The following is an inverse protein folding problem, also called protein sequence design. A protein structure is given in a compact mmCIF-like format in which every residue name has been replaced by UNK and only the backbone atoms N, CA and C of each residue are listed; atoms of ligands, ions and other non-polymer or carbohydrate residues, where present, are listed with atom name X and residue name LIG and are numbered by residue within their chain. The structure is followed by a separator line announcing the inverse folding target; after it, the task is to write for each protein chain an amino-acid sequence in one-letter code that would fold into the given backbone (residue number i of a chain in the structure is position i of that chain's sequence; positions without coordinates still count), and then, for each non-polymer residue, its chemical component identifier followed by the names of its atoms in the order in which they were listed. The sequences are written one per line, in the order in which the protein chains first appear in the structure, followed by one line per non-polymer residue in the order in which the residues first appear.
data_IF_525856367165
#
_entry.id   IF_525856367165
#
_cell.length_a   1.000
_cell.length_b   1.000
_cell.length_c   1.000
_cell.angle_alpha   90.00
_cell.angle_beta   90.00
_cell.angle_gamma   90.00
#
_symmetry.space_group_name_H-M   'P 1'
#
loop_
_entity.id
_entity.type
_entity.pdbx_description
1 polymer ?
#
# COMPACT_ATOMS: atom_id res chain seq x y z
N UNK A 1 -9.26 15.86 -4.77
CA UNK A 1 -7.75 15.62 -5.36
C UNK A 1 -6.84 15.98 -4.57
N UNK A 2 -6.22 15.16 -4.36
CA UNK A 2 -4.55 15.84 -2.73
C UNK A 2 -3.72 16.09 -4.11
N UNK A 3 -3.38 17.76 -3.81
CA UNK A 3 -2.67 18.19 -5.22
C UNK A 3 -1.47 18.65 -5.06
N UNK A 4 -1.37 18.58 -3.58
CA UNK A 4 0.39 18.44 -2.72
C UNK A 4 1.02 17.33 -1.97
N UNK A 5 2.55 17.05 -2.24
CA UNK A 5 2.83 15.85 -1.04
C UNK A 5 2.16 16.25 0.72
N UNK A 6 2.42 17.65 0.86
CA UNK A 6 2.08 17.96 2.07
C UNK A 6 0.37 17.73 2.49
N UNK A 7 -0.42 18.14 1.81
CA UNK A 7 -1.90 17.65 1.54
C UNK A 7 -1.91 15.91 1.78
N UNK A 8 -1.36 15.63 0.86
CA UNK A 8 -1.13 13.56 1.32
C UNK A 8 -0.95 13.27 2.59
N UNK A 9 0.29 14.10 3.21
CA UNK A 9 0.25 13.21 4.28
C UNK A 9 -0.01 14.01 5.44
N UNK A 10 -0.47 15.40 5.26
CA UNK A 10 -1.78 15.97 6.25
C UNK A 10 -3.07 15.27 6.37
N UNK A 11 -3.25 14.14 5.45
CA UNK A 11 -4.66 13.71 5.36
C UNK A 11 -4.21 11.88 5.83
N UNK A 12 -3.08 11.45 5.88
CA UNK A 12 -2.33 10.15 6.06
C UNK A 12 -2.04 10.31 7.74
N UNK A 13 -1.21 11.02 8.12
CA UNK A 13 -1.03 11.31 9.65
C UNK A 13 -1.77 10.75 10.67
N UNK A 14 -3.19 11.07 10.88
CA UNK A 14 -4.20 10.85 11.78
C UNK A 14 -4.20 9.78 11.90
N UNK A 15 -4.64 9.13 10.43
CA UNK A 15 -4.82 7.79 10.01
C UNK A 15 -4.23 6.42 10.87
N UNK A 16 -3.29 6.63 11.73
CA UNK A 16 -1.98 6.04 12.16
C UNK A 16 -2.88 5.86 13.35
N UNK A 17 -3.55 6.46 13.71
CA UNK A 17 -4.62 6.36 15.11
C UNK A 17 -5.32 5.72 15.49
N UNK A 18 -6.17 5.41 13.96
CA UNK A 18 -7.31 4.66 13.72
C UNK A 18 -7.09 3.23 14.01
N UNK A 19 -8.37 2.78 14.42
CA UNK A 19 -8.43 0.70 14.57
C UNK A 19 -8.65 0.73 13.74
N UNK A 20 -9.20 1.05 12.39
CA UNK A 20 -9.97 0.61 11.12
C UNK A 20 -10.02 1.95 10.23
N UNK A 21 -9.31 1.36 9.27
CA UNK A 21 -9.53 2.43 8.10
C UNK A 21 -8.87 1.49 6.66
N UNK A 22 -9.56 1.97 5.45
CA UNK A 22 -9.16 1.99 3.86
C UNK A 22 -8.45 3.22 3.38
N UNK A 23 -7.43 2.78 3.02
CA UNK A 23 -6.51 4.22 1.82
C UNK A 23 -6.53 3.28 0.41
N UNK A 24 -6.90 4.30 -0.23
CA UNK A 24 -6.78 4.12 -1.63
C UNK A 24 -6.10 5.04 -2.13
N UNK A 25 -5.27 5.35 -3.33
CA UNK A 25 -5.06 6.35 -3.66
C UNK A 25 -4.71 6.00 -5.00
N UNK A 26 -5.09 6.75 -6.06
CA UNK A 26 -5.02 6.46 -7.72
C UNK A 26 -4.45 7.65 -8.68
N UNK A 27 -3.65 7.35 -9.41
CA UNK A 27 -3.34 8.30 -9.95
C UNK A 27 -3.71 8.80 -11.47
N UNK A 28 -5.36 8.58 -11.65
CA UNK A 28 -6.35 8.95 -12.35
C UNK A 28 -7.27 7.79 -11.86
N UNK A 29 -8.65 8.65 -12.21
CA UNK A 29 -10.03 8.77 -11.73
C UNK A 29 -10.17 7.60 -12.58
N UNK A 30 -9.61 6.16 -13.02
CA UNK A 30 -10.38 5.05 -13.92
C UNK A 30 -9.96 3.75 -12.94
N UNK A 31 -10.68 2.76 -13.77
CA UNK A 31 -10.91 1.50 -13.03
C UNK A 31 -9.36 1.07 -13.10
N UNK A 32 -8.95 1.18 -14.15
CA UNK A 32 -7.43 0.50 -14.61
C UNK A 32 -6.13 1.46 -14.17
N UNK A 33 -6.79 2.15 -13.55
CA UNK A 33 -5.41 3.66 -12.99
C UNK A 33 -4.68 2.57 -12.02
N UNK A 34 -3.40 2.80 -12.36
CA UNK A 34 -1.80 2.80 -11.28
C UNK A 34 -2.30 3.02 -9.94
N UNK A 35 -2.34 2.23 -8.72
CA UNK A 35 -2.63 2.34 -7.47
C UNK A 35 -1.91 1.58 -6.50
N UNK A 36 -2.31 2.59 -5.13
CA UNK A 36 -1.71 1.76 -4.10
C UNK A 36 -2.82 2.23 -2.79
N UNK A 37 -2.64 0.85 -1.99
CA UNK A 37 -4.05 0.91 -1.17
C UNK A 37 -3.49 -0.18 0.22
N UNK A 38 -3.98 0.27 1.28
CA UNK A 38 -3.73 -0.16 2.49
C UNK A 38 -4.81 -0.39 3.15
N UNK A 39 -5.35 -1.34 4.03
CA UNK A 39 -6.21 -1.89 4.86
C UNK A 39 -5.41 -1.88 6.22
N UNK A 40 -6.07 -1.01 7.13
CA UNK A 40 -5.81 -0.77 8.51
C UNK A 40 -6.53 -1.49 9.25
N UNK A 41 -6.13 -2.26 10.62
CA UNK A 41 -7.00 -2.94 11.26
C UNK A 41 -5.90 -3.26 12.54
N UNK A 42 -6.21 -2.77 13.54
CA UNK A 42 -5.34 -3.08 14.80
C UNK A 42 -4.19 -2.81 14.89
N UNK A 43 -3.49 -1.94 14.19
CA UNK A 43 -2.14 -1.79 13.94
C UNK A 43 -0.83 -2.76 12.50
N UNK A 44 -2.18 -3.42 12.21
CA UNK A 44 -1.79 -4.38 11.00
C UNK A 44 -2.03 -3.64 9.53
N UNK A 45 -1.02 -3.14 8.67
CA UNK A 45 -1.08 -2.64 7.49
C UNK A 45 -1.16 -3.70 6.62
N UNK A 46 -2.29 -4.09 5.86
CA UNK A 46 -2.20 -4.66 4.45
C UNK A 46 -2.25 -3.69 3.11
N UNK A 47 -0.69 -4.18 2.70
CA UNK A 47 -0.40 -3.17 1.29
C UNK A 47 -0.84 -3.85 0.15
N UNK A 48 -1.54 -3.42 -0.33
CA UNK A 48 -1.61 -3.86 -2.10
C UNK A 48 -1.50 -2.52 -3.07
N UNK A 49 -0.57 -3.31 -4.19
CA UNK A 49 0.05 -2.77 -5.70
C UNK A 49 -1.42 -2.71 -6.45
N UNK A 50 -1.68 -2.21 -7.10
CA UNK A 50 -2.08 -2.35 -8.48
C UNK A 50 -1.56 -0.92 -9.81
N UNK A 51 0.00 -2.26 -10.15
CA UNK A 51 1.14 -0.92 -11.34
C UNK A 51 1.41 -1.54 -11.98
N UNK A 52 1.34 -0.76 -13.07
CA UNK A 52 1.91 -1.24 -14.53
C UNK A 52 3.39 -2.08 -14.20
N UNK A 53 3.44 -2.75 -15.26
CA UNK A 53 4.68 -3.58 -15.11
C UNK A 53 5.97 -2.95 -16.18
N UNK A 54 6.81 -3.05 -15.31
CA UNK A 54 8.02 -1.17 -16.12
C UNK A 54 8.61 -2.32 -17.11
N UNK A 55 9.02 -3.82 -16.90
CA UNK A 55 9.73 -4.46 -17.78
C UNK A 55 8.30 -4.80 -18.97
N UNK A 56 7.56 -4.98 -18.74
CA UNK A 56 6.21 -5.08 -19.54
C UNK A 56 4.81 -4.26 -19.83
N UNK A 57 4.99 -2.92 -20.13
CA UNK A 57 4.10 -2.10 -20.12
C UNK A 57 2.88 -2.53 -20.22
N UNK A 58 1.89 -3.86 -21.02
CA UNK A 58 1.21 -4.07 -21.44
C UNK A 58 0.40 -4.83 -20.36
N UNK A 59 1.20 -5.27 -19.24
CA UNK A 59 0.99 -5.84 -18.18
C UNK A 59 0.58 -5.28 -16.78
N UNK A 60 -0.57 -5.21 -15.76
CA UNK A 60 -0.32 -4.94 -14.47
C UNK A 60 -1.16 -5.98 -13.44
N UNK A 61 -0.27 -6.07 -12.92
CA UNK A 61 -0.19 -7.05 -11.61
C UNK A 61 -0.22 -6.65 -10.52
N UNK A 62 -1.13 -7.07 -9.84
CA UNK A 62 -1.59 -7.11 -8.05
C UNK A 62 -0.23 -7.29 -7.32
N UNK A 63 0.02 -6.82 -6.62
CA UNK A 63 1.72 -6.40 -5.54
C UNK A 63 1.15 -6.33 -4.35
N UNK A 64 1.13 -7.01 -3.83
CA UNK A 64 1.70 -7.09 -2.13
C UNK A 64 3.28 -6.86 -1.63
N UNK A 65 3.11 -6.15 -0.22
CA UNK A 65 4.34 -6.30 0.25
C UNK A 65 4.69 -7.46 0.54
N UNK A 66 6.00 -7.91 1.29
CA UNK A 66 6.45 -8.88 1.43
C UNK A 66 7.56 -8.64 2.39
N UNK A 67 7.61 -9.64 3.63
CA UNK A 67 8.45 -9.32 4.86
C UNK A 67 9.69 -10.40 4.40
N UNK A 68 9.85 -11.79 4.12
CA UNK A 68 10.62 -12.21 3.90
C UNK A 68 10.60 -13.52 5.33
N UNK A 69 9.65 -13.44 5.71
CA UNK A 69 10.34 -14.58 6.93
C UNK A 69 9.81 -15.69 6.26
N UNK A 70 11.15 -16.30 6.73
CA UNK A 70 11.33 -18.20 6.53
C UNK A 70 9.90 -18.81 7.10
N UNK A 71 9.15 -18.54 8.01
CA UNK A 71 8.13 -18.79 9.07
C UNK A 71 7.57 -17.80 8.94
N UNK A 72 5.97 -18.26 8.68
CA UNK A 72 4.97 -17.15 8.96
C UNK A 72 3.57 -17.92 9.17
N UNK A 73 2.80 -17.13 9.51
CA UNK A 73 1.42 -17.36 10.24
C UNK A 73 0.35 -17.22 8.74
N UNK A 74 -0.92 -17.51 8.93
CA UNK A 74 -1.96 -16.10 8.85
C UNK A 74 -2.58 -15.39 9.78
N UNK A 75 -2.75 -13.82 9.34
CA UNK A 75 -2.81 -13.42 10.34
C UNK A 75 -4.46 -12.65 9.82
N UNK A 76 -5.44 -12.73 10.66
CA UNK A 76 -6.40 -12.01 10.38
C UNK A 76 -6.42 -10.47 9.74
N UNK A 77 -7.50 -9.86 8.86
CA UNK A 77 -7.28 -8.85 8.37
C UNK A 77 -9.11 -8.34 8.30
N UNK A 78 -9.30 -7.48 9.43
CA UNK A 78 -11.25 -7.29 8.97
C UNK A 78 -11.64 -8.75 8.17
N UNK A 79 -11.81 -9.79 9.07
CA UNK A 79 -12.39 -11.27 8.56
C UNK A 79 -12.04 -11.89 7.67
N UNK A 80 -11.23 -11.35 6.83
CA UNK A 80 -10.02 -12.14 6.03
C UNK A 80 -8.96 -12.97 6.97
N UNK A 81 -8.42 -13.84 6.23
CA UNK A 81 -6.96 -14.28 6.51
C UNK A 81 -6.13 -14.10 5.61
N UNK A 82 -4.78 -13.59 5.88
CA UNK A 82 -3.64 -13.41 5.03
C UNK A 82 -2.40 -13.87 5.08
N UNK A 83 -1.13 -13.85 4.25
CA UNK A 83 0.14 -14.45 4.84
C UNK A 83 0.43 -12.94 5.76
N UNK A 84 1.06 -13.49 6.86
CA UNK A 84 1.78 -12.56 7.73
C UNK A 84 3.37 -11.89 6.51
N UNK A 85 3.76 -12.16 5.94
CA UNK A 85 4.23 -11.82 4.94
C UNK A 85 4.15 -10.47 4.29
N UNK A 86 2.70 -10.57 3.94
CA UNK A 86 1.95 -9.45 3.45
C UNK A 86 1.42 -8.28 4.43
N UNK A 87 1.31 -8.39 5.27
CA UNK A 87 1.75 -7.55 6.56
C UNK A 87 2.19 -6.62 6.89
N UNK A 88 1.93 -5.44 6.69
CA UNK A 88 3.52 -4.35 7.33
C UNK A 88 2.36 -3.74 8.64
N UNK A 89 3.86 -3.95 9.92
CA UNK A 89 3.41 -3.41 10.88
C UNK A 89 3.58 -2.32 11.49
N UNK A 90 4.75 -1.39 10.47
CA UNK A 90 4.99 0.26 10.64
C UNK A 90 4.32 1.30 9.52
N UNK A 91 2.92 1.80 10.53
CA UNK A 91 2.93 2.90 9.91
C UNK A 91 3.97 3.74 8.95
N UNK A 92 4.80 4.44 9.67
CA UNK A 92 5.88 4.94 8.98
C UNK A 92 6.50 4.21 7.24
N UNK A 93 6.41 3.40 7.49
CA UNK A 93 6.66 2.57 6.02
C UNK A 93 5.39 2.92 5.32
N UNK A 94 3.94 2.83 5.32
CA UNK A 94 3.17 3.04 4.66
C UNK A 94 3.21 4.58 4.49
N UNK A 95 3.25 5.33 5.15
CA UNK A 95 3.30 6.96 4.43
C UNK A 95 4.24 6.87 3.92
N UNK A 96 5.77 6.38 3.77
CA UNK A 96 6.77 6.48 2.78
C UNK A 96 6.17 5.89 1.44
N UNK A 97 5.51 4.96 1.31
CA UNK A 97 5.01 4.15 0.39
C UNK A 97 4.03 4.92 -0.46
N UNK A 98 2.96 5.76 0.64
CA UNK A 98 2.23 6.69 0.01
C UNK A 98 2.55 7.63 -0.54
N UNK A 99 3.67 8.34 -0.16
CA UNK A 99 4.43 9.48 -0.34
C UNK A 99 5.02 8.82 -1.63
N UNK A 100 6.08 8.21 -1.77
CA UNK A 100 6.59 7.67 -2.89
C UNK A 100 5.78 7.43 -4.21
N UNK A 101 4.80 6.71 -4.10
CA UNK A 101 3.53 6.32 -5.18
C UNK A 101 3.34 7.86 -5.93
N UNK A 102 3.31 8.91 -4.90
CA UNK A 102 2.44 9.69 -5.48
C UNK A 102 3.46 10.90 -6.48
N UNK A 103 4.79 10.98 -5.65
CA UNK A 103 5.72 11.45 -6.15
C UNK A 103 6.44 11.19 -7.57
N UNK A 104 6.58 9.64 -7.46
CA UNK A 104 7.05 9.06 -8.85
C UNK A 104 6.00 8.84 -9.55
N UNK A 105 5.17 8.51 -9.29
CA UNK A 105 3.91 8.04 -10.20
C UNK A 105 4.22 5.93 -10.73
N UNK A 106 5.00 5.84 -10.11
CA UNK A 106 5.58 4.37 -9.89
C UNK A 106 5.62 3.80 -8.35
N UNK A 107 5.97 2.86 -8.23
CA UNK A 107 6.11 1.68 -6.86
C UNK A 107 7.67 1.09 -7.07
N UNK A 108 8.84 1.93 -6.21
CA UNK A 108 9.96 1.54 -6.52
C UNK A 108 10.23 0.15 -6.11
N UNK A 109 10.43 -1.16 -7.14
CA UNK A 109 10.73 -2.22 -6.79
C UNK A 109 11.55 -2.65 -5.66
N UNK A 110 12.44 -2.07 -4.90
CA UNK A 110 13.29 -2.40 -3.88
C UNK A 110 12.43 -2.71 -2.73
N UNK A 111 11.12 -2.45 -2.84
CA UNK A 111 10.47 -2.60 -1.43
C UNK A 111 9.23 -3.73 -1.37
N UNK A 112 9.42 -4.50 -2.94
CA UNK A 112 9.03 -6.05 -3.46
C UNK A 112 9.95 -7.03 -3.07
N UNK A 113 11.26 -6.62 -2.18
CA UNK A 113 12.09 -8.32 -2.59
C UNK A 113 11.56 -9.06 -0.97
#
# INVERSE_FOLDING_TARGET
MVNSVEELIHHLIPLSKKTEAVLHLSLEDSWDSDAISCQIDKGKYLLLYYTTDLDNPTEKYPRSYHRGLETHKKVEIRGNFYDENTICYDYGLVLMLFKEFFQQKQIPLYILS
#
